data_IF_322625383101
#
_entry.id   IF_322625383101
#
_cell.length_a   1.000
_cell.length_b   1.000
_cell.length_c   1.000
_cell.angle_alpha   90.00
_cell.angle_beta   90.00
_cell.angle_gamma   90.00
#
_symmetry.space_group_name_H-M   'P 1'
#
loop_
_entity.id
_entity.type
_entity.pdbx_description
1 polymer ?
#
# COMPACT_ATOMS: atom_id res chain seq x y z
N UNK A 1 -21.83 18.01 0.70
CA UNK A 1 -21.33 19.12 1.62
C UNK A 1 -19.59 18.16 1.77
N UNK A 2 -18.78 19.07 1.85
CA UNK A 2 -17.50 18.42 2.05
C UNK A 2 -16.85 18.12 3.19
N UNK A 3 -16.63 17.30 3.85
CA UNK A 3 -15.76 16.69 5.23
C UNK A 3 -14.71 16.22 5.14
N UNK A 4 -13.63 16.98 5.80
CA UNK A 4 -12.42 16.36 6.47
C UNK A 4 -12.44 15.02 6.85
N UNK A 5 -11.90 14.17 6.49
CA UNK A 5 -12.36 12.88 7.31
C UNK A 5 -10.98 12.05 7.94
N UNK A 6 -9.78 13.06 7.25
CA UNK A 6 -8.51 12.20 7.42
C UNK A 6 -7.51 12.98 6.98
N UNK A 7 -6.07 13.61 7.77
CA UNK A 7 -5.01 14.34 7.12
C UNK A 7 -3.76 13.07 7.11
N UNK A 8 -3.15 13.17 6.26
CA UNK A 8 -1.58 12.21 6.50
C UNK A 8 -0.71 13.11 5.94
N UNK A 9 0.28 12.88 6.32
CA UNK A 9 1.74 13.67 5.59
C UNK A 9 1.68 14.33 4.19
N UNK A 10 0.79 13.48 3.30
CA UNK A 10 1.45 13.79 1.91
C UNK A 10 -0.56 14.78 1.37
N UNK A 11 -1.03 13.64 1.83
CA UNK A 11 -2.56 14.71 1.69
C UNK A 11 -3.42 14.76 2.61
N UNK A 12 -4.56 15.39 2.12
CA UNK A 12 -6.21 15.37 3.26
C UNK A 12 -6.95 14.77 1.88
N UNK A 13 -8.05 14.05 2.84
CA UNK A 13 -9.05 12.86 2.50
C UNK A 13 -10.17 13.95 3.28
N UNK A 14 -11.20 14.12 1.67
CA UNK A 14 -12.48 14.65 2.21
C UNK A 14 -14.04 13.75 1.70
N UNK A 15 -14.43 13.30 2.36
CA UNK A 15 -15.76 12.87 1.96
C UNK A 15 -16.39 13.72 1.23
N UNK A 16 -17.14 13.49 -0.25
CA UNK A 16 -18.02 14.80 -0.79
C UNK A 16 -19.13 13.82 -1.67
N UNK A 17 -20.06 13.65 -1.24
CA UNK A 17 -21.50 12.99 -2.16
C UNK A 17 -20.91 11.36 -2.39
N UNK A 18 -20.94 10.99 -1.20
CA UNK A 18 -20.34 9.67 -1.14
C UNK A 18 -18.70 9.28 -1.95
N UNK A 19 -18.32 9.88 -2.36
CA UNK A 19 -16.51 9.38 -2.69
C UNK A 19 -15.59 10.04 -2.01
N UNK A 20 -14.65 10.23 -1.85
CA UNK A 20 -13.10 10.49 -1.40
C UNK A 20 -12.47 11.52 -2.37
N UNK A 21 -12.29 12.99 -2.19
CA UNK A 21 -11.38 13.63 -2.65
C UNK A 21 -10.22 13.82 -1.51
N UNK A 22 -9.28 12.93 -2.26
CA UNK A 22 -7.85 13.15 -2.37
C UNK A 22 -7.08 14.26 -2.83
N UNK A 23 -6.43 15.31 -1.88
CA UNK A 23 -6.48 16.54 -1.75
C UNK A 23 -4.51 16.86 -1.28
N UNK A 24 -4.08 16.77 -2.29
CA UNK A 24 -2.24 17.16 -1.90
C UNK A 24 -2.01 18.48 -1.96
N UNK A 25 -1.71 18.65 -1.07
CA UNK A 25 -1.71 19.94 -0.23
C UNK A 25 -0.09 20.59 -0.43
N UNK A 26 0.50 21.47 -0.73
CA UNK A 26 1.46 22.08 -0.56
C UNK A 26 1.80 22.26 0.66
N UNK A 27 3.42 21.97 0.86
CA UNK A 27 4.50 21.83 1.85
C UNK A 27 5.60 22.81 1.43
N UNK A 28 5.48 23.42 2.85
CA UNK A 28 5.73 24.95 3.19
C UNK A 28 7.28 24.86 3.10
N UNK A 29 8.33 23.85 3.14
CA UNK A 29 9.62 23.34 3.65
C UNK A 29 9.92 23.14 2.20
N UNK A 30 9.70 22.96 1.01
CA UNK A 30 10.10 22.63 0.01
C UNK A 30 9.94 23.76 -1.01
N UNK A 31 10.93 23.81 -2.11
CA UNK A 31 11.06 24.61 -3.33
C UNK A 31 9.34 24.84 -3.93
N UNK A 32 8.82 25.65 -4.41
CA UNK A 32 7.28 25.66 -4.88
C UNK A 32 7.13 25.16 -5.92
N UNK A 33 8.36 24.93 -6.88
CA UNK A 33 8.64 24.34 -8.19
C UNK A 33 8.60 23.10 -7.97
N UNK A 34 9.31 22.34 -7.35
CA UNK A 34 9.49 21.37 -6.48
C UNK A 34 8.22 20.52 -6.21
N UNK A 35 7.50 21.15 -5.14
CA UNK A 35 6.76 20.71 -4.63
C UNK A 35 5.34 20.78 -5.73
N UNK A 36 5.21 21.60 -6.34
CA UNK A 36 4.13 21.63 -7.40
C UNK A 36 4.15 20.01 -8.73
N UNK A 37 5.86 19.99 -8.91
CA UNK A 37 6.02 19.01 -9.80
C UNK A 37 5.46 17.87 -9.45
N UNK A 38 6.70 17.39 -8.33
CA UNK A 38 6.00 16.19 -7.35
C UNK A 38 4.31 15.69 -7.01
N UNK A 39 3.25 16.95 -6.21
CA UNK A 39 2.22 16.51 -6.55
C UNK A 39 1.71 15.98 -7.20
N UNK A 40 1.56 16.84 -8.75
CA UNK A 40 1.15 16.58 -10.14
C UNK A 40 2.08 15.21 -10.08
N UNK A 41 3.20 14.93 -10.69
CA UNK A 41 3.43 13.17 -10.34
C UNK A 41 3.06 12.44 -9.42
N UNK A 42 2.63 12.57 -8.29
CA UNK A 42 2.21 11.57 -7.58
C UNK A 42 0.87 11.44 -7.90
N UNK A 43 -0.07 12.70 -8.06
CA UNK A 43 -1.40 12.35 -8.37
C UNK A 43 -1.71 11.71 -10.07
N UNK A 44 -0.87 11.94 -10.91
CA UNK A 44 -0.95 10.99 -11.90
C UNK A 44 -0.37 9.70 -12.02
N UNK A 45 0.69 9.45 -11.46
CA UNK A 45 1.19 8.19 -10.89
C UNK A 45 -0.35 7.50 -10.37
N UNK A 46 -0.72 7.74 -9.27
CA UNK A 46 -1.62 6.95 -8.46
C UNK A 46 -2.81 6.69 -9.62
N UNK A 47 -3.34 7.78 -9.79
CA UNK A 47 -4.47 7.41 -11.34
C UNK A 47 -4.11 6.67 -12.13
N UNK A 48 -2.69 6.59 -12.55
CA UNK A 48 -2.89 5.42 -13.62
C UNK A 48 -2.58 4.11 -13.06
N UNK A 49 -2.01 4.08 -11.68
CA UNK A 49 -1.76 2.47 -11.36
C UNK A 49 -3.84 2.18 -10.60
N UNK A 50 -4.30 2.66 -10.44
CA UNK A 50 -5.91 2.93 -9.85
C UNK A 50 -6.69 2.21 -11.32
N UNK A 51 -6.31 2.79 -12.31
CA UNK A 51 -6.71 2.59 -13.88
C UNK A 51 -6.55 1.37 -14.07
N UNK A 52 -4.89 0.78 -13.99
CA UNK A 52 -4.76 -0.68 -14.15
C UNK A 52 -5.01 -1.72 -13.35
N UNK A 53 -5.31 -1.40 -11.77
CA UNK A 53 -5.99 -2.01 -10.90
C UNK A 53 -7.40 -2.52 -11.06
N UNK A 54 -7.61 -1.98 -11.50
CA UNK A 54 -9.23 -1.75 -12.54
C UNK A 54 -8.96 -2.62 -13.74
N UNK A 55 -8.24 -2.42 -14.08
CA UNK A 55 -8.58 -3.38 -15.56
C UNK A 55 -8.24 -4.92 -15.76
N UNK A 56 -7.20 -5.29 -14.04
CA UNK A 56 -7.52 -6.78 -13.75
C UNK A 56 -8.02 -7.22 -12.58
N UNK A 57 -9.14 -6.42 -12.26
CA UNK A 57 -10.35 -6.47 -11.38
C UNK A 57 -9.68 -6.65 -9.54
N UNK A 58 -8.59 -6.05 -9.61
CA UNK A 58 -8.19 -6.03 -7.88
C UNK A 58 -8.68 -5.12 -7.25
N UNK A 59 -9.29 -5.49 -5.88
CA UNK A 59 -9.95 -4.75 -5.21
C UNK A 59 -9.24 -3.46 -4.04
N UNK A 60 -9.18 -2.19 -5.48
CA UNK A 60 -8.75 -1.21 -4.61
C UNK A 60 -9.66 0.14 -5.28
N UNK A 61 -9.90 1.28 -4.78
CA UNK A 61 -10.64 2.18 -5.02
C UNK A 61 -10.54 2.74 -6.83
N UNK A 62 -11.63 2.46 -7.48
CA UNK A 62 -11.71 2.96 -9.11
C UNK A 62 -11.03 4.95 -9.00
N UNK A 63 -10.70 5.01 -9.51
CA UNK A 63 -10.52 6.27 -9.88
C UNK A 63 -11.26 6.58 -11.02
N UNK A 64 -11.96 8.17 -9.80
CA UNK A 64 -13.20 8.61 -10.77
C UNK A 64 -13.12 9.81 -11.34
N UNK A 65 -12.28 11.05 -11.10
CA UNK A 65 -11.76 12.00 -11.26
C UNK A 65 -9.94 11.94 -11.10
N UNK A 66 -9.42 13.02 -12.08
CA UNK A 66 -8.16 13.82 -11.56
C UNK A 66 -7.74 15.10 -12.24
N UNK A 67 -7.56 16.30 -11.46
CA UNK A 67 -6.83 17.28 -12.09
C UNK A 67 -5.77 17.12 -12.61
N UNK A 68 -5.07 15.81 -12.25
CA UNK A 68 -3.39 15.84 -12.57
C UNK A 68 -2.55 16.15 -12.05
N UNK A 69 -2.92 17.49 -11.10
CA UNK A 69 -2.11 18.50 -10.55
C UNK A 69 -1.85 18.18 -8.75
N UNK A 70 -3.09 17.98 -8.01
CA UNK A 70 -3.13 17.64 -6.74
C UNK A 70 -4.34 16.81 -6.09
N UNK A 71 -5.60 16.44 -6.97
CA UNK A 71 -6.72 16.01 -6.70
C UNK A 71 -7.24 15.20 -7.58
N UNK A 72 -7.19 13.96 -6.77
CA UNK A 72 -7.99 13.20 -6.83
C UNK A 72 -8.96 12.27 -6.71
N UNK A 73 -9.84 12.33 -6.94
CA UNK A 73 -11.23 11.77 -6.74
C UNK A 73 -11.70 10.09 -6.93
N UNK A 74 -11.51 9.40 -5.76
CA UNK A 74 -11.83 8.03 -5.66
C UNK A 74 -12.71 7.54 -5.22
N UNK A 75 -13.51 6.48 -5.52
CA UNK A 75 -14.50 5.56 -5.24
C UNK A 75 -14.06 5.31 -3.56
N UNK A 76 -15.21 5.71 -2.35
CA UNK A 76 -15.14 5.20 -1.16
C UNK A 76 -15.50 3.59 -0.59
N UNK A 77 -14.27 3.07 -0.35
CA UNK A 77 -14.51 2.19 0.17
C UNK A 77 -15.16 1.76 1.77
N UNK A 78 -15.97 0.77 1.83
CA UNK A 78 -16.98 0.50 2.92
C UNK A 78 -16.37 -0.66 3.70
N UNK A 79 -15.80 -0.86 5.13
CA UNK A 79 -15.17 -1.46 6.02
C UNK A 79 -14.63 -0.76 7.20
N UNK A 80 -13.92 -1.93 8.17
CA UNK A 80 -12.94 -1.60 8.88
C UNK A 80 -11.59 -1.57 8.50
N UNK A 81 -10.62 -1.12 8.73
CA UNK A 81 -9.38 -1.18 8.32
C UNK A 81 -8.66 -2.41 8.87
N UNK A 82 -8.01 -3.49 8.58
CA UNK A 82 -7.28 -4.25 8.65
C UNK A 82 -6.53 -4.36 10.00
N UNK A 83 -5.95 -2.92 10.06
CA UNK A 83 -4.92 -2.94 11.41
C UNK A 83 -6.08 -3.16 12.97
N UNK A 84 -7.51 -2.66 12.33
CA UNK A 84 -8.22 -2.94 13.75
C UNK A 84 -9.06 -3.91 13.92
N UNK A 85 -9.08 -5.37 12.70
CA UNK A 85 -9.61 -5.96 12.64
C UNK A 85 -8.92 -7.45 12.77
N UNK A 86 -7.20 -7.50 12.76
CA UNK A 86 -7.02 -8.63 12.51
C UNK A 86 -7.06 -9.93 13.83
N UNK A 87 -7.03 -9.20 14.73
CA UNK A 87 -7.04 -10.40 16.33
C UNK A 87 -7.69 -12.26 16.09
N UNK A 88 -9.07 -11.86 15.31
CA UNK A 88 -9.58 -13.19 15.55
C UNK A 88 -9.80 -14.41 14.43
N UNK A 89 -9.39 -13.47 13.14
CA UNK A 89 -9.28 -14.55 11.87
C UNK A 89 -7.65 -13.66 11.61
N UNK A 90 -6.79 -14.12 11.95
CA UNK A 90 -5.57 -13.24 11.39
C UNK A 90 -5.03 -14.39 10.01
N UNK A 91 -5.15 -15.75 10.62
CA UNK A 91 -4.55 -16.70 9.26
C UNK A 91 -4.86 -15.86 7.88
N UNK A 92 -6.59 -16.75 8.31
CA UNK A 92 -7.25 -16.05 6.43
C UNK A 92 -7.17 -15.06 5.92
N UNK A 93 -6.71 -13.78 7.16
CA UNK A 93 -6.78 -12.40 6.30
C UNK A 93 -5.41 -12.45 6.06
N UNK A 94 -4.53 -12.43 6.51
CA UNK A 94 -2.92 -12.78 6.21
C UNK A 94 -2.44 -13.16 4.92
N UNK A 95 -3.44 -14.67 4.92
CA UNK A 95 -3.30 -15.44 3.39
C UNK A 95 -3.96 -14.66 1.90
N UNK A 96 -5.33 -14.42 2.87
CA UNK A 96 -5.61 -12.97 1.62
C UNK A 96 -4.72 -11.83 1.06
N UNK A 97 -4.23 -11.57 1.79
CA UNK A 97 -3.16 -10.33 1.80
C UNK A 97 -1.96 -10.51 1.09
N UNK A 98 -1.41 -12.12 0.98
CA UNK A 98 -0.31 -12.49 0.87
C UNK A 98 -0.47 -12.68 -0.36
N UNK A 99 -2.02 -13.64 -1.09
CA UNK A 99 -2.24 -13.54 -2.66
C UNK A 99 -2.32 -12.47 -3.38
N UNK A 100 -3.00 -11.40 -2.62
CA UNK A 100 -2.96 -9.89 -3.06
C UNK A 100 -1.78 -9.76 -3.59
N UNK A 101 -0.84 -9.32 -2.80
CA UNK A 101 -0.01 -8.70 -3.07
C UNK A 101 0.85 -9.57 -4.58
N UNK A 102 0.75 -10.72 -3.47
CA UNK A 102 1.46 -11.71 -5.28
C UNK A 102 0.64 -11.44 -6.50
N UNK A 103 -0.67 -10.97 -6.68
CA UNK A 103 -1.22 -10.33 -8.08
C UNK A 103 -1.11 -8.75 -8.24
N UNK A 104 -0.32 -8.16 -7.28
CA UNK A 104 0.16 -6.83 -7.62
C UNK A 104 1.62 -6.97 -7.92
N UNK A 105 1.92 -8.11 -7.71
CA UNK A 105 3.80 -8.24 -8.03
C UNK A 105 3.79 -8.48 -9.15
N UNK A 106 2.80 -10.06 -9.42
CA UNK A 106 2.50 -10.21 -10.60
C UNK A 106 2.33 -8.99 -12.25
N UNK A 107 1.65 -8.06 -11.45
CA UNK A 107 1.29 -6.97 -12.77
C UNK A 107 2.17 -6.01 -12.73
N UNK A 108 3.22 -6.00 -12.39
CA UNK A 108 4.74 -5.52 -11.69
C UNK A 108 4.27 -4.26 -11.11
N UNK A 109 3.10 -3.91 -10.21
CA UNK A 109 3.31 -2.98 -9.02
C UNK A 109 3.40 -3.31 -7.88
N UNK A 110 4.31 -2.72 -7.43
CA UNK A 110 5.07 -2.36 -6.23
C UNK A 110 3.95 -1.25 -5.47
N UNK A 111 3.34 -1.55 -4.19
CA UNK A 111 2.42 -0.69 -3.40
C UNK A 111 3.15 0.31 -3.14
N UNK A 112 4.02 0.16 -2.22
CA UNK A 112 5.59 0.95 -1.83
C UNK A 112 5.05 1.73 -0.36
N UNK A 113 3.93 1.50 0.36
CA UNK A 113 3.44 1.66 1.96
C UNK A 113 2.94 0.68 1.88
N UNK A 114 3.33 -1.01 1.97
CA UNK A 114 2.26 -1.86 2.17
C UNK A 114 2.12 -2.22 3.89
N UNK A 115 0.83 -1.60 4.46
CA UNK A 115 0.54 -1.63 5.95
C UNK A 115 -0.67 -1.99 6.04
N UNK A 116 -0.93 -2.97 7.00
CA UNK A 116 -2.59 -2.90 7.68
C UNK A 116 -2.94 -2.03 7.55
N UNK A 117 -2.52 -0.57 7.93
CA UNK A 117 -3.76 1.04 7.95
C UNK A 117 -3.50 1.22 6.35
N UNK A 118 -3.18 0.83 5.49
CA UNK A 118 -3.40 0.40 3.75
C UNK A 118 -4.85 -0.03 3.20
N UNK A 119 -5.08 -0.91 4.20
CA UNK A 119 -6.38 -1.94 3.77
C UNK A 119 -7.37 -1.71 4.46
N UNK A 120 -8.36 -2.13 3.60
CA UNK A 120 -9.97 -2.38 4.68
C UNK A 120 -10.70 -3.40 4.73
N UNK A 121 -10.77 -4.41 5.26
CA UNK A 121 -11.54 -5.54 5.49
C UNK A 121 -13.67 -4.97 5.17
N UNK A 122 -14.22 -5.35 4.06
CA UNK A 122 -15.18 -5.04 3.64
C UNK A 122 -16.00 -6.76 3.28
N UNK A 123 -16.48 -6.93 2.22
CA UNK A 123 -16.72 -7.88 1.73
C UNK A 123 -15.29 -8.73 1.16
N UNK A 124 -14.34 -8.31 0.94
CA UNK A 124 -12.59 -8.90 0.37
C UNK A 124 -12.31 -7.64 1.48
N UNK A 125 -11.11 -8.09 0.88
CA UNK A 125 -9.75 -6.54 1.54
C UNK A 125 -9.45 -6.15 0.20
N UNK A 126 -9.75 -4.73 0.56
CA UNK A 126 -9.36 -3.66 -0.10
C UNK A 126 -7.71 -3.24 -0.12
N UNK A 127 -7.33 -2.85 -1.21
CA UNK A 127 -5.91 -2.14 -0.86
C UNK A 127 -6.12 -0.93 -1.15
N UNK A 128 -5.72 0.14 -0.46
CA UNK A 128 -5.78 1.68 -0.75
C UNK A 128 -4.53 2.30 -0.58
N UNK A 129 -4.66 3.69 -1.01
CA UNK A 129 -3.42 4.07 -0.53
C UNK A 129 -2.41 4.30 -1.53
N UNK A 130 -2.28 4.27 -2.63
CA UNK A 130 -1.36 3.97 -3.78
C UNK A 130 -0.51 4.94 -4.34
N UNK A 131 -0.16 6.06 -3.40
CA UNK A 131 0.39 6.94 -3.50
C UNK A 131 1.97 7.29 -3.99
N UNK A 132 2.74 5.95 -3.03
CA UNK A 132 4.20 5.77 -3.61
C UNK A 132 4.24 4.68 -4.30
N UNK A 133 3.06 4.22 -5.30
CA UNK A 133 3.15 2.64 -5.80
C UNK A 133 3.72 3.26 -7.07
N UNK A 134 4.30 2.42 -7.90
CA UNK A 134 5.12 2.64 -9.13
C UNK A 134 5.48 1.06 -9.53
N UNK A 135 5.27 0.93 -11.07
CA UNK A 135 5.67 0.04 -11.64
C UNK A 135 7.34 -0.65 -11.77
N UNK A 136 7.35 -1.78 -11.21
CA UNK A 136 8.76 -2.38 -11.65
C UNK A 136 8.52 -3.91 -11.86
N UNK A 137 9.74 -4.42 -12.23
CA UNK A 137 9.78 -6.03 -12.34
C UNK A 137 11.23 -6.36 -11.96
N UNK A 138 11.55 -5.45 -10.52
CA UNK A 138 12.90 -6.04 -10.03
C UNK A 138 12.67 -6.61 -8.75
N UNK A 139 13.36 -7.66 -8.24
CA UNK A 139 13.36 -8.48 -7.24
C UNK A 139 13.36 -7.75 -5.84
N UNK A 140 13.97 -6.61 -5.74
CA UNK A 140 14.75 -6.00 -4.62
C UNK A 140 13.46 -4.87 -4.61
N UNK A 141 12.32 -4.34 -5.28
CA UNK A 141 10.98 -3.98 -5.10
C UNK A 141 10.10 -4.45 -4.70
N UNK A 142 9.57 -5.43 -5.14
CA UNK A 142 8.88 -6.27 -4.37
C UNK A 142 9.84 -7.03 -3.24
N UNK A 143 10.91 -7.45 -2.92
CA UNK A 143 11.05 -7.55 -1.25
C UNK A 143 11.35 -6.77 -0.25
N UNK A 144 11.42 -5.07 -1.08
CA UNK A 144 11.37 -3.90 0.05
C UNK A 144 9.41 -3.90 -0.17
N UNK A 145 8.65 -4.10 -0.40
CA UNK A 145 7.25 -4.51 -0.79
C UNK A 145 6.82 -5.09 0.87
N UNK A 146 7.34 -6.38 0.52
CA UNK A 146 7.05 -7.55 1.42
C UNK A 146 7.76 -7.21 2.81
N UNK A 147 8.69 -6.54 2.81
CA UNK A 147 9.17 -6.18 4.15
C UNK A 147 8.45 -4.78 5.00
N UNK A 148 8.33 -3.75 3.51
CA UNK A 148 7.10 -2.65 4.19
C UNK A 148 6.09 -3.93 5.41
N UNK A 149 5.17 -4.64 4.74
CA UNK A 149 4.42 -5.52 5.13
C UNK A 149 4.64 -6.18 6.66
N UNK A 150 5.91 -6.87 6.51
CA UNK A 150 6.50 -6.96 8.31
C UNK A 150 6.70 -5.95 8.94
N UNK A 151 7.02 -4.93 8.83
CA UNK A 151 7.48 -3.57 9.48
C UNK A 151 6.12 -3.55 10.07
N UNK A 152 5.17 -3.15 9.40
CA UNK A 152 3.95 -2.86 9.51
C UNK A 152 3.00 -3.91 10.59
N UNK A 153 3.38 -5.11 10.30
CA UNK A 153 2.59 -6.10 11.47
C UNK A 153 3.71 -6.17 12.73
N UNK A 154 4.65 -5.65 12.60
CA UNK A 154 5.59 -5.74 13.97
C UNK A 154 5.06 -4.77 14.83
N UNK A 155 4.68 -3.56 13.87
CA UNK A 155 4.60 -2.17 14.34
C UNK A 155 3.28 -2.41 15.51
N UNK A 156 1.85 -2.82 14.56
CA UNK A 156 0.53 -2.90 15.43
C UNK A 156 0.29 -3.92 15.76
N UNK A 157 0.82 -5.46 15.11
CA UNK A 157 0.39 -6.41 15.80
C UNK A 157 1.84 -7.37 16.20
N UNK A 158 2.08 -6.89 17.25
CA UNK A 158 3.50 -7.23 18.34
C UNK A 158 3.24 -8.62 18.41
N UNK A 159 1.90 -9.43 18.99
CA UNK A 159 1.56 -10.87 19.75
C UNK A 159 1.80 -11.21 18.83
N UNK A 160 0.96 -10.96 17.65
CA UNK A 160 0.42 -12.17 16.24
C UNK A 160 1.37 -11.63 14.87
N UNK A 161 2.24 -10.99 14.84
CA UNK A 161 3.10 -10.75 13.96
C UNK A 161 3.89 -11.93 12.94
N UNK A 162 4.38 -13.20 13.51
CA UNK A 162 5.37 -13.59 13.11
C UNK A 162 4.50 -14.72 12.18
N UNK A 163 2.93 -15.13 13.00
CA UNK A 163 2.11 -15.66 12.18
C UNK A 163 1.56 -15.25 10.89
N UNK A 164 1.11 -13.94 11.41
CA UNK A 164 0.51 -13.00 10.65
C UNK A 164 1.38 -12.88 8.90
N UNK A 165 2.92 -12.80 9.07
CA UNK A 165 3.72 -12.66 8.42
C UNK A 165 3.93 -14.27 7.29
N UNK A 166 3.93 -14.98 8.14
CA UNK A 166 4.40 -16.42 7.67
C UNK A 166 2.85 -16.93 6.78
N UNK A 167 1.98 -16.34 7.33
CA UNK A 167 0.51 -17.08 6.46
C UNK A 167 0.13 -16.12 5.18
N UNK A 168 0.83 -14.72 5.07
CA UNK A 168 0.79 -14.20 3.97
C UNK A 168 1.81 -14.24 3.22
N UNK A 169 3.52 -15.08 3.68
CA UNK A 169 4.57 -15.25 3.00
C UNK A 169 3.90 -16.58 2.22
N UNK A 170 3.71 -17.81 2.87
CA UNK A 170 3.14 -19.10 2.34
C UNK A 170 2.00 -18.56 0.93
N UNK A 171 1.16 -18.03 1.58
CA UNK A 171 0.30 -17.33 0.52
C UNK A 171 0.62 -17.19 -0.68
N UNK A 172 1.88 -15.90 -0.55
CA UNK A 172 2.38 -14.82 -1.56
C UNK A 172 3.38 -16.02 -2.62
N UNK A 173 4.02 -17.13 -1.64
CA UNK A 173 4.73 -18.18 -2.29
C UNK A 173 4.17 -18.82 -3.49
N UNK A 174 2.57 -19.29 -3.13
CA UNK A 174 2.33 -19.88 -3.87
C UNK A 174 1.63 -19.20 -5.33
N UNK A 175 1.29 -18.32 -4.81
CA UNK A 175 0.53 -16.97 -6.16
C UNK A 175 1.87 -16.71 -7.45
N UNK A 176 2.32 -16.56 -6.34
CA UNK A 176 3.79 -15.33 -6.68
C UNK A 176 4.91 -15.77 -8.42
N UNK A 177 4.39 -16.03 -9.45
CA UNK A 177 5.14 -16.05 -10.60
C UNK A 177 6.57 -16.50 -10.12
N UNK A 178 7.38 -15.43 -9.78
CA UNK A 178 8.78 -15.05 -9.02
C UNK A 178 9.36 -15.00 -7.19
N UNK A 179 8.13 -15.89 -7.30
CA UNK A 179 8.32 -16.06 -5.21
C UNK A 179 9.64 -16.34 -4.95
N UNK A 180 10.38 -17.27 -5.55
CA UNK A 180 11.81 -17.94 -4.84
C UNK A 180 12.76 -16.89 -5.09
N UNK A 181 12.49 -15.81 -6.62
CA UNK A 181 13.82 -14.88 -6.73
C UNK A 181 13.41 -13.58 -5.37
N UNK A 182 12.26 -13.09 -5.33
CA UNK A 182 11.98 -12.48 -4.59
C UNK A 182 11.93 -12.83 -2.73
N UNK A 183 11.82 -13.93 -2.49
CA UNK A 183 11.78 -14.02 -1.13
C UNK A 183 13.51 -14.48 -0.62
N UNK A 184 14.12 -14.84 -1.59
CA UNK A 184 15.83 -14.74 -1.46
C UNK A 184 16.44 -13.33 -1.33
N UNK A 185 15.62 -12.71 -2.22
CA UNK A 185 16.04 -10.91 -1.88
C UNK A 185 15.20 -10.62 -0.71
N UNK A 186 13.89 -10.76 -0.04
CA UNK A 186 13.58 -10.77 0.91
C UNK A 186 14.71 -10.97 1.73
N UNK A 187 15.24 -11.60 2.44
CA UNK A 187 16.68 -11.93 3.66
C UNK A 187 17.50 -11.68 3.21
N UNK A 188 18.18 -11.01 2.40
CA UNK A 188 19.15 -10.09 1.90
C UNK A 188 18.92 -8.59 2.28
N UNK A 189 17.50 -8.30 2.37
CA UNK A 189 16.72 -7.02 2.66
C UNK A 189 17.15 -6.74 4.13
N UNK A 190 16.67 -7.43 5.19
CA UNK A 190 15.90 -7.58 6.32
C UNK A 190 17.97 -7.78 6.54
N UNK A 191 18.68 -8.48 6.66
CA UNK A 191 20.10 -8.41 7.11
C UNK A 191 20.76 -7.26 7.40
N UNK A 192 20.38 -6.57 5.52
CA UNK A 192 20.94 -5.10 5.53
C UNK A 192 20.74 -4.20 6.63
N UNK A 193 19.31 -4.18 7.15
CA UNK A 193 18.59 -3.86 8.16
C UNK A 193 18.89 -3.71 9.83
N UNK A 194 18.92 -4.96 10.02
CA UNK A 194 19.58 -5.48 11.32
C UNK A 194 20.83 -4.55 11.40
N UNK A 195 21.71 -4.67 10.24
CA UNK A 195 23.23 -4.44 10.27
C UNK A 195 23.32 -2.78 10.45
N UNK A 196 22.12 -1.84 10.19
CA UNK A 196 21.99 -0.58 9.90
C UNK A 196 21.45 -0.70 11.64
N UNK A 197 20.55 -1.12 12.52
CA UNK A 197 20.48 -0.84 13.21
C UNK A 197 21.14 -0.80 15.01
N UNK A 198 22.04 -2.04 14.30
CA UNK A 198 23.48 -2.26 14.80
C UNK A 198 24.70 -0.95 15.19
N UNK A 199 24.77 -0.36 14.68
CA UNK A 199 25.48 0.65 13.87
C UNK A 199 24.43 2.19 14.91
N UNK A 200 23.73 2.31 15.26
CA UNK A 200 22.81 3.68 15.43
C UNK A 200 23.06 3.27 16.62
N UNK A 201 23.23 2.41 18.01
CA UNK A 201 23.23 1.96 19.34
C UNK A 201 24.44 2.47 20.00
#
# INVERSE_FOLDING_TARGET
MKKLIAQGAEAKLFLEDGKILKNRFRKTYRIREIDYKLRGFRTRREAKILQKLKAINFPAPKAIKSDEKENLIIEKINGKLVKDSLDKNYSKICSEIGRKVAILHNNTIIHGDLTTSNMILGNEIYFIDFGLSFFSEKAEDRAVDLHLLKEGLESKHYKIWEECFKCAIEAYKKEARRSHETLKRLEAVEKRGRYRAKKGS
#
